data_IF_355412691373
#
_entry.id   IF_355412691373
#
_cell.length_a   1.000
_cell.length_b   1.000
_cell.length_c   1.000
_cell.angle_alpha   90.00
_cell.angle_beta   90.00
_cell.angle_gamma   90.00
#
_symmetry.space_group_name_H-M   'P 1'
#
loop_
_entity.id
_entity.type
_entity.pdbx_description
1 polymer ?
#
# COMPACT_ATOMS: atom_id res chain seq x y z
N UNK A 1 7.06 -18.93 14.15
CA UNK A 1 5.55 -18.91 13.95
C UNK A 1 4.98 -18.74 12.29
N UNK A 2 4.06 -19.44 11.70
CA UNK A 2 3.93 -18.87 10.22
C UNK A 2 3.56 -17.46 10.17
N UNK A 3 4.11 -17.04 8.85
CA UNK A 3 4.12 -15.01 8.75
C UNK A 3 2.47 -15.64 8.17
N UNK A 4 2.14 -14.10 8.43
CA UNK A 4 0.52 -14.16 7.96
C UNK A 4 0.47 -12.37 7.35
N UNK A 5 -0.56 -12.78 6.59
CA UNK A 5 -1.13 -11.07 6.13
C UNK A 5 -1.95 -10.60 7.24
N UNK A 6 -1.52 -9.63 7.65
CA UNK A 6 -2.55 -9.29 9.01
C UNK A 6 -3.10 -8.20 8.74
N UNK A 7 -4.59 -8.27 8.79
CA UNK A 7 -5.78 -7.20 8.45
C UNK A 7 -6.07 -6.16 9.79
N UNK A 8 -6.15 -4.87 9.36
CA UNK A 8 -6.95 -4.48 10.81
C UNK A 8 -8.40 -3.96 10.70
N UNK A 9 -9.22 -4.46 11.03
CA UNK A 9 -10.58 -4.11 10.83
C UNK A 9 -11.43 -3.36 12.40
N UNK A 10 -12.53 -2.40 11.43
CA UNK A 10 -13.08 -1.53 12.46
C UNK A 10 -14.38 -1.51 12.27
N UNK A 11 -14.42 -2.53 11.46
CA UNK A 11 -16.08 -2.48 10.69
C UNK A 11 -16.07 -1.76 9.97
N UNK A 12 -15.55 -0.93 9.03
CA UNK A 12 -15.87 -0.15 8.31
C UNK A 12 -15.78 -0.95 6.88
N UNK A 13 -16.24 -0.04 5.56
CA UNK A 13 -16.29 -0.84 4.21
C UNK A 13 -14.68 -0.72 4.14
N UNK A 14 -13.96 0.49 4.33
CA UNK A 14 -12.48 0.30 3.74
C UNK A 14 -11.49 -0.66 4.83
N UNK A 15 -12.05 -1.00 5.31
CA UNK A 15 -11.46 -2.51 6.80
C UNK A 15 -12.00 -3.92 6.01
N UNK A 16 -13.44 -3.93 5.53
CA UNK A 16 -13.73 -4.70 4.31
C UNK A 16 -13.08 -4.75 2.97
N UNK A 17 -13.14 -3.87 2.39
CA UNK A 17 -11.80 -3.55 1.26
C UNK A 17 -10.68 -4.28 1.10
N UNK A 18 -10.07 -3.67 2.43
CA UNK A 18 -8.77 -4.03 2.54
C UNK A 18 -8.94 -5.28 3.06
N UNK A 19 -9.57 -6.07 4.03
CA UNK A 19 -9.53 -7.75 4.14
C UNK A 19 -9.82 -8.32 2.52
N UNK A 20 -10.74 -7.96 2.18
CA UNK A 20 -11.07 -8.89 0.53
C UNK A 20 -9.45 -8.51 -0.39
N UNK A 21 -8.84 -7.38 -0.11
CA UNK A 21 -7.57 -7.44 -0.87
C UNK A 21 -6.46 -8.32 -0.57
N UNK A 22 -6.21 -8.05 1.17
CA UNK A 22 -5.61 -9.32 1.82
C UNK A 22 -5.69 -10.43 1.72
N UNK A 23 -7.30 -10.91 1.04
CA UNK A 23 -7.50 -12.73 0.94
C UNK A 23 -6.83 -12.93 -0.32
N UNK A 24 -7.07 -11.63 -1.50
CA UNK A 24 -6.75 -12.61 -2.81
C UNK A 24 -5.28 -12.29 -2.57
N UNK A 25 -3.97 -11.31 -2.51
CA UNK A 25 -2.68 -11.72 -2.01
C UNK A 25 -2.02 -12.62 -1.03
N UNK A 26 -3.22 -13.37 -0.29
CA UNK A 26 -2.79 -14.45 0.07
C UNK A 26 -2.96 -15.36 -0.17
N UNK A 27 -3.31 -15.93 -1.37
CA UNK A 27 -3.64 -16.84 -2.53
C UNK A 27 -2.57 -16.99 -3.23
N UNK A 28 -2.13 -15.36 -3.41
CA UNK A 28 -0.88 -14.99 -4.43
C UNK A 28 0.57 -15.59 -3.53
N UNK A 29 0.40 -15.63 -2.58
CA UNK A 29 1.38 -15.76 -1.37
C UNK A 29 1.39 -17.48 -0.96
N UNK A 30 0.53 -17.78 -0.74
CA UNK A 30 0.44 -18.87 -0.25
C UNK A 30 0.51 -18.78 1.45
N UNK A 31 -0.34 -17.46 1.82
CA UNK A 31 -0.15 -17.50 3.15
C UNK A 31 -1.29 -17.32 4.14
N UNK A 32 -1.41 -17.65 4.83
CA UNK A 32 -3.09 -17.36 6.00
C UNK A 32 -3.33 -15.89 5.71
N UNK A 33 -4.70 -15.67 6.70
CA UNK A 33 -5.23 -13.89 6.63
C UNK A 33 -5.40 -14.13 8.08
N UNK A 34 -4.49 -12.99 8.96
CA UNK A 34 -5.07 -12.79 9.88
C UNK A 34 -6.10 -11.65 10.45
N UNK A 35 -7.55 -11.88 10.70
CA UNK A 35 -7.89 -10.18 10.97
C UNK A 35 -7.97 -10.07 12.26
N UNK A 36 -7.46 -8.55 13.01
CA UNK A 36 -7.20 -8.13 13.75
C UNK A 36 -8.40 -7.35 14.44
N UNK A 37 -9.62 -7.04 14.67
CA UNK A 37 -10.14 -6.11 15.69
C UNK A 37 -9.62 -5.25 16.80
N UNK A 38 -9.51 -4.10 16.55
CA UNK A 38 -9.05 -3.85 18.22
C UNK A 38 -10.09 -3.31 18.44
N UNK A 39 -10.71 -2.78 19.75
CA UNK A 39 -11.63 -2.33 20.45
C UNK A 39 -10.92 -1.57 22.06
N UNK A 40 -11.52 -0.38 22.12
CA UNK A 40 -11.22 -0.17 23.80
C UNK A 40 -12.20 -0.45 24.43
N UNK A 41 -11.43 -0.91 25.73
CA UNK A 41 -12.32 -0.66 27.24
C UNK A 41 -13.10 0.25 27.56
N UNK A 42 -14.86 -0.14 27.37
CA UNK A 42 -15.26 1.51 28.02
C UNK A 42 -15.08 1.56 29.77
N UNK A 43 -14.65 2.55 30.05
CA UNK A 43 -14.51 2.81 31.47
C UNK A 43 -15.53 2.59 32.67
N UNK A 44 -15.65 1.99 33.66
CA UNK A 44 -16.31 1.42 34.47
C UNK A 44 -17.85 2.46 34.71
N UNK A 45 -18.05 3.16 34.82
CA UNK A 45 -18.80 4.33 34.97
C UNK A 45 -19.61 4.21 33.95
N UNK A 46 -19.22 4.13 32.70
CA UNK A 46 -20.02 4.44 31.67
C UNK A 46 -20.45 3.59 31.17
N UNK A 47 -19.38 2.07 31.41
CA UNK A 47 -20.59 0.39 31.08
C UNK A 47 -21.88 -0.04 31.72
N UNK A 48 -21.97 1.12 33.01
CA UNK A 48 -22.96 1.00 33.70
C UNK A 48 -24.45 1.92 33.84
N UNK A 49 -24.00 2.65 32.33
CA UNK A 49 -25.57 3.59 31.48
C UNK A 49 -26.16 2.33 30.96
N UNK A 50 -27.49 2.30 31.18
CA UNK A 50 -28.44 1.44 31.14
C UNK A 50 -29.01 0.93 28.96
N UNK A 51 -28.23 2.64 28.38
CA UNK A 51 -28.53 2.83 27.18
C UNK A 51 -26.94 2.23 26.36
N UNK A 52 -26.02 1.65 27.23
CA UNK A 52 -24.45 1.30 26.45
C UNK A 52 -23.97 0.14 26.89
N UNK A 53 -24.91 -0.45 27.79
CA UNK A 53 -24.87 -1.80 27.70
C UNK A 53 -23.27 -2.20 27.40
N UNK A 54 -22.59 -3.11 28.29
CA UNK A 54 -21.25 -3.98 28.75
C UNK A 54 -21.64 -4.89 27.12
N UNK A 55 -22.90 -5.77 27.06
CA UNK A 55 -23.47 -6.69 26.09
C UNK A 55 -23.15 -6.12 24.86
N UNK A 56 -23.81 -5.53 24.65
CA UNK A 56 -23.91 -4.36 23.20
C UNK A 56 -22.39 -4.37 22.94
N UNK A 57 -21.55 -3.74 23.56
CA UNK A 57 -20.00 -3.61 23.00
C UNK A 57 -19.35 -4.97 23.04
N UNK A 58 -19.15 -5.99 23.78
CA UNK A 58 -18.83 -7.25 23.39
C UNK A 58 -18.83 -7.97 22.44
N UNK A 59 -20.41 -8.13 22.09
CA UNK A 59 -21.22 -8.74 21.17
C UNK A 59 -21.17 -8.04 19.65
N UNK A 60 -20.85 -6.71 19.43
CA UNK A 60 -19.56 -5.74 18.32
C UNK A 60 -18.28 -6.34 17.99
N UNK A 61 -17.62 -6.06 19.43
CA UNK A 61 -16.08 -6.89 19.01
C UNK A 61 -16.24 -8.25 18.30
N UNK A 62 -17.39 -9.44 18.94
CA UNK A 62 -16.85 -10.93 18.34
C UNK A 62 -17.21 -10.89 17.21
N UNK A 63 -18.77 -10.17 16.77
CA UNK A 63 -19.17 -10.10 15.42
C UNK A 63 -18.71 -9.74 14.31
N UNK A 64 -17.84 -8.46 14.45
CA UNK A 64 -17.37 -7.66 12.94
C UNK A 64 -16.50 -8.98 12.58
N UNK A 65 -15.50 -9.37 13.43
CA UNK A 65 -14.16 -10.21 13.00
C UNK A 65 -14.87 -11.68 12.70
N UNK A 66 -16.14 -11.93 13.07
CA UNK A 66 -16.73 -12.99 12.71
C UNK A 66 -17.16 -13.23 11.61
N UNK A 67 -18.22 -12.29 10.93
CA UNK A 67 -18.43 -12.34 9.78
C UNK A 67 -17.69 -11.78 9.02
N UNK A 68 -16.87 -10.92 8.94
CA UNK A 68 -15.69 -10.66 7.95
C UNK A 68 -14.95 -12.05 7.44
N UNK A 69 -14.83 -12.89 8.79
CA UNK A 69 -14.00 -14.12 8.30
C UNK A 69 -15.11 -15.10 7.65
N UNK A 70 -15.74 -15.31 8.25
CA UNK A 70 -17.10 -15.83 7.17
C UNK A 70 -17.33 -16.07 5.97
N UNK A 71 -17.71 -14.73 5.78
CA UNK A 71 -17.33 -13.78 4.44
C UNK A 71 -16.46 -13.73 3.65
N UNK A 72 -15.15 -14.03 4.17
CA UNK A 72 -14.07 -13.95 3.25
C UNK A 72 -13.53 -15.52 2.85
N UNK A 73 -14.12 -16.88 3.96
CA UNK A 73 -13.85 -17.95 3.57
C UNK A 73 -14.99 -18.57 2.24
N UNK A 74 -16.09 -18.22 2.20
CA UNK A 74 -17.29 -18.26 1.26
C UNK A 74 -16.46 -17.66 0.09
N UNK A 75 -15.94 -16.29 0.01
CA UNK A 75 -15.62 -15.55 -1.44
C UNK A 75 -14.00 -16.20 -2.13
N UNK A 76 -13.47 -16.63 -0.75
CA UNK A 76 -11.78 -17.09 -1.17
C UNK A 76 -11.69 -18.64 -0.56
N UNK A 77 -12.70 -19.31 -1.51
CA UNK A 77 -11.61 -20.95 -0.90
C UNK A 77 -10.40 -21.13 -1.09
N UNK A 78 -10.30 -22.28 0.04
CA UNK A 78 -8.75 -22.39 0.11
C UNK A 78 -7.72 -21.19 0.97
N UNK A 79 -8.31 -19.85 1.06
CA UNK A 79 -7.04 -19.26 2.05
C UNK A 79 -7.84 -19.63 3.43
N UNK A 80 -6.58 -20.00 4.22
CA UNK A 80 -6.97 -19.88 5.94
C UNK A 80 -6.89 -18.21 6.47
N UNK A 81 -8.15 -18.26 6.92
CA UNK A 81 -8.50 -16.93 7.71
C UNK A 81 -8.82 -17.36 9.28
N UNK A 82 -8.18 -16.82 10.44
CA UNK A 82 -8.17 -16.55 11.58
C UNK A 82 -8.33 -15.19 11.83
N UNK A 83 -8.93 -15.12 13.25
CA UNK A 83 -9.54 -14.10 13.85
C UNK A 83 -9.28 -13.84 15.22
N UNK A 84 -8.71 -12.44 15.89
CA UNK A 84 -8.00 -12.39 16.66
C UNK A 84 -8.53 -10.90 17.71
N UNK A 85 -9.14 -10.89 17.94
CA UNK A 85 -9.79 -9.82 19.11
C UNK A 85 -9.03 -9.19 19.73
N UNK A 86 -8.68 -7.95 20.13
CA UNK A 86 -8.04 -7.66 20.86
C UNK A 86 -8.08 -5.99 21.76
N UNK A 87 -7.95 -5.78 22.76
CA UNK A 87 -8.61 -4.56 23.21
C UNK A 87 -6.95 -3.77 23.71
N UNK A 88 -6.89 -2.08 23.22
CA UNK A 88 -5.82 -1.43 23.52
C UNK A 88 -6.47 -0.20 22.38
N UNK A 89 -5.06 0.45 22.07
CA UNK A 89 -4.99 1.52 21.67
C UNK A 89 -4.94 0.78 20.10
N UNK A 90 -5.79 1.17 18.67
CA UNK A 90 -5.62 0.67 17.42
C UNK A 90 -4.08 0.67 17.21
N UNK A 91 -3.15 2.26 17.73
CA UNK A 91 -2.30 2.50 17.10
C UNK A 91 -1.63 1.18 17.65
N UNK A 92 -0.88 1.33 18.46
CA UNK A 92 -0.05 0.39 19.30
C UNK A 92 -1.12 -1.07 19.06
N UNK A 93 -1.56 -1.38 19.42
CA UNK A 93 -1.99 -3.27 19.10
C UNK A 93 -1.57 -3.76 17.66
N UNK A 94 -1.79 -2.35 16.69
CA UNK A 94 -1.30 -2.87 15.23
C UNK A 94 0.05 -2.85 15.04
N UNK A 95 0.92 -1.98 15.74
CA UNK A 95 2.32 -1.82 15.33
C UNK A 95 3.04 -3.39 15.83
N UNK A 96 2.22 -3.70 17.51
CA UNK A 96 2.58 -4.92 18.12
C UNK A 96 2.34 -6.12 17.12
N UNK A 97 0.82 -6.35 16.54
CA UNK A 97 0.99 -7.36 15.54
C UNK A 97 1.31 -7.95 14.70
N UNK A 98 1.93 -6.58 13.97
CA UNK A 98 2.63 -6.24 12.47
C UNK A 98 3.93 -7.02 12.90
N UNK A 99 4.80 -6.94 13.59
CA UNK A 99 6.33 -7.47 13.93
C UNK A 99 6.01 -9.08 13.75
N UNK A 100 4.92 -9.95 13.49
CA UNK A 100 4.89 -10.87 13.14
C UNK A 100 4.10 -11.38 12.17
N UNK A 101 4.01 -10.48 11.42
CA UNK A 101 3.41 -10.79 9.74
C UNK A 101 4.40 -10.24 8.76
N UNK A 102 3.89 -10.95 7.76
CA UNK A 102 4.53 -10.27 6.89
C UNK A 102 4.20 -9.35 5.18
N UNK A 103 2.84 -8.88 6.17
CA UNK A 103 2.11 -7.99 5.41
C UNK A 103 1.48 -7.39 5.83
N UNK A 104 1.00 -6.06 6.56
CA UNK A 104 0.02 -5.60 7.37
C UNK A 104 -0.79 -4.81 6.10
N UNK A 105 -2.22 -4.80 6.30
CA UNK A 105 -3.14 -4.70 5.12
C UNK A 105 -4.32 -3.57 5.86
N UNK A 106 -4.39 -2.38 5.34
CA UNK A 106 -5.47 -0.89 6.35
C UNK A 106 -6.09 -0.75 5.01
N UNK A 107 -7.55 -0.26 5.72
CA UNK A 107 -8.54 0.73 4.98
C UNK A 107 -8.02 1.90 4.82
N UNK A 108 -8.49 2.28 3.88
CA UNK A 108 -8.01 4.33 3.98
C UNK A 108 -9.53 4.32 3.70
N UNK A 109 -9.73 5.69 4.09
CA UNK A 109 -11.23 7.05 3.52
C UNK A 109 -10.66 7.28 2.52
N UNK A 110 -12.15 7.20 1.81
CA UNK A 110 -12.41 7.61 0.88
C UNK A 110 -12.48 9.28 1.18
N UNK A 111 -12.25 10.27 0.74
CA UNK A 111 -12.98 11.75 0.58
C UNK A 111 -13.80 12.00 -0.35
N UNK A 112 -15.12 12.12 0.20
CA UNK A 112 -16.60 12.05 -0.98
C UNK A 112 -16.53 13.38 -1.25
N UNK A 113 -15.75 13.44 -2.52
CA UNK A 113 -16.93 14.78 -3.30
C UNK A 113 -15.44 15.89 -3.80
N UNK A 114 -13.91 15.24 -3.55
CA UNK A 114 -12.51 16.09 -3.41
C UNK A 114 -11.70 15.59 -3.96
N UNK A 115 -12.36 14.33 -4.84
CA UNK A 115 -10.98 13.68 -5.79
C UNK A 115 -9.83 13.19 -5.04
N UNK A 116 -9.91 12.62 -3.57
CA UNK A 116 -8.79 12.51 -2.78
C UNK A 116 -9.01 11.55 -1.45
N UNK A 117 -8.17 10.94 -0.61
CA UNK A 117 -7.77 10.03 -0.01
C UNK A 117 -7.63 10.58 1.02
N UNK A 118 -8.47 10.31 2.53
CA UNK A 118 -7.47 10.61 3.74
C UNK A 118 -7.43 9.07 4.55
N UNK A 119 -5.87 9.35 4.54
CA UNK A 119 -5.70 8.04 5.38
C UNK A 119 -5.55 8.86 7.15
N UNK A 120 -6.30 7.81 7.70
CA UNK A 120 -6.54 8.56 8.87
C UNK A 120 -5.63 8.15 9.65
N UNK A 121 -5.89 8.70 11.35
CA UNK A 121 -4.60 9.06 11.84
C UNK A 121 -4.34 7.56 12.63
N UNK A 122 -4.58 6.66 12.59
CA UNK A 122 -4.56 5.64 12.89
C UNK A 122 -3.47 4.61 11.48
N UNK A 123 -3.73 4.76 10.39
CA UNK A 123 -2.89 4.47 9.31
C UNK A 123 -1.71 4.75 9.18
N UNK A 124 -1.81 6.58 9.67
CA UNK A 124 -0.59 7.38 9.42
C UNK A 124 0.59 6.68 10.19
N UNK A 125 -0.19 6.48 11.85
CA UNK A 125 0.72 6.49 12.95
C UNK A 125 1.33 4.96 12.76
N UNK A 126 0.46 3.99 12.24
CA UNK A 126 1.02 2.71 11.98
C UNK A 126 2.38 2.45 10.83
N UNK A 127 2.24 3.41 9.60
CA UNK A 127 3.11 3.11 9.21
C UNK A 127 4.44 3.92 9.16
N UNK A 128 4.11 5.29 10.12
CA UNK A 128 5.25 5.48 10.45
C UNK A 128 6.13 4.60 11.81
N UNK A 129 5.44 3.78 12.53
CA UNK A 129 6.21 3.19 13.44
C UNK A 129 6.47 1.84 12.96
N UNK A 130 5.58 1.26 11.88
CA UNK A 130 6.48 -0.24 11.80
C UNK A 130 7.28 -0.19 10.68
N UNK A 131 7.84 -1.41 10.91
CA UNK A 131 8.93 -1.91 9.67
C UNK A 131 8.67 -2.95 8.91
N UNK A 132 7.24 -3.86 8.98
CA UNK A 132 7.11 -5.01 8.51
C UNK A 132 6.48 -3.77 7.26
N UNK A 133 6.08 -4.20 5.32
CA UNK A 133 5.70 -3.27 4.74
C UNK A 133 4.02 -3.42 5.15
N UNK A 134 3.22 -1.86 4.92
CA UNK A 134 1.85 -1.82 5.16
C UNK A 134 1.09 -1.23 3.60
N UNK A 135 0.41 -1.96 3.52
CA UNK A 135 -0.87 -2.17 2.46
C UNK A 135 -1.96 -1.06 2.69
N UNK A 136 -2.48 0.01 2.36
CA UNK A 136 -3.45 0.61 2.50
C UNK A 136 -4.17 0.55 0.71
N UNK A 137 -5.41 -0.14 1.53
CA UNK A 137 -6.59 -0.11 0.11
C UNK A 137 -7.90 0.84 0.31
N UNK A 138 -8.22 1.14 -0.51
CA UNK A 138 -9.30 2.35 -0.72
C UNK A 138 -10.96 1.10 -0.42
N UNK A 139 -11.67 1.76 -0.12
CA UNK A 139 -13.09 1.70 0.13
C UNK A 139 -13.35 1.66 -1.47
N UNK A 140 -13.95 0.26 -1.98
CA UNK A 140 -14.80 0.21 -3.17
C UNK A 140 -13.35 -0.32 -3.88
N UNK A 141 -12.45 -0.60 -3.66
CA UNK A 141 -11.42 -1.73 -4.38
C UNK A 141 -11.91 -2.98 -4.94
N UNK A 142 -12.18 -3.13 -6.05
CA UNK A 142 -12.34 -4.38 -6.57
C UNK A 142 -10.96 -5.29 -7.21
N UNK A 143 -11.44 -6.73 -7.08
CA UNK A 143 -10.71 -7.58 -8.08
C UNK A 143 -10.19 -7.13 -9.35
N UNK A 144 -11.05 -6.26 -9.81
CA UNK A 144 -11.29 -5.94 -10.98
C UNK A 144 -10.22 -4.82 -11.68
N UNK A 145 -9.90 -4.02 -10.76
CA UNK A 145 -9.16 -2.74 -10.58
C UNK A 145 -7.80 -3.03 -10.56
N UNK A 146 -7.62 -4.44 -9.96
CA UNK A 146 -5.94 -4.79 -10.61
C UNK A 146 -5.65 -5.48 -11.56
N UNK A 147 -6.27 -5.10 -12.60
CA UNK A 147 -6.52 -6.28 -13.89
C UNK A 147 -6.36 -5.38 -15.08
N UNK A 148 -6.15 -5.90 -15.77
CA UNK A 148 -6.29 -4.83 -17.35
C UNK A 148 -7.85 -5.49 -17.81
N UNK A 149 -8.48 -4.39 -18.59
CA UNK A 149 -9.48 -4.56 -19.18
C UNK A 149 -9.70 -5.75 -20.27
N UNK A 150 -10.73 -6.57 -20.43
CA UNK A 150 -10.71 -7.82 -21.60
C UNK A 150 -10.61 -6.77 -23.14
N UNK A 151 -10.83 -7.58 -23.52
CA UNK A 151 -10.86 -7.24 -25.31
C UNK A 151 -11.81 -6.54 -25.76
N UNK A 152 -12.66 -6.81 -24.60
CA UNK A 152 -14.12 -5.51 -24.72
C UNK A 152 -14.34 -3.97 -24.01
N UNK A 153 -13.53 -3.98 -23.29
CA UNK A 153 -13.23 -3.14 -22.29
C UNK A 153 -13.97 -3.20 -21.34
N UNK A 154 -14.29 -4.56 -20.35
CA UNK A 154 -14.81 -4.70 -19.40
C UNK A 154 -14.06 -4.74 -18.13
N UNK A 155 -13.91 -4.27 -17.55
CA UNK A 155 -13.36 -4.49 -15.99
C UNK A 155 -13.30 -6.27 -16.09
N UNK A 156 -12.47 -6.99 -15.28
CA UNK A 156 -12.60 -8.34 -15.23
C UNK A 156 -10.97 -8.59 -14.36
N UNK A 157 -11.25 -9.95 -13.26
CA UNK A 157 -10.17 -10.01 -12.59
C UNK A 157 -9.49 -11.46 -13.26
N UNK A 158 -10.15 -11.75 -14.29
CA UNK A 158 -10.06 -12.67 -14.95
C UNK A 158 -8.13 -12.72 -15.96
N UNK A 159 -8.08 -11.68 -16.03
CA UNK A 159 -7.02 -10.89 -17.06
C UNK A 159 -5.90 -11.33 -16.85
N UNK A 160 -5.29 -10.36 -17.24
CA UNK A 160 -3.62 -10.34 -16.30
C UNK A 160 -3.19 -8.72 -15.16
N UNK A 161 -2.63 -9.12 -14.80
CA UNK A 161 -2.82 -8.04 -13.90
C UNK A 161 -2.06 -6.81 -14.53
N UNK A 162 -2.13 -5.87 -13.76
CA UNK A 162 -1.73 -4.32 -14.10
C UNK A 162 -0.01 -4.53 -13.77
N UNK A 163 0.99 -3.68 -14.21
CA UNK A 163 2.08 -3.23 -13.63
C UNK A 163 1.91 -2.82 -12.35
N UNK A 164 3.10 -3.21 -11.66
CA UNK A 164 3.48 -2.91 -10.75
C UNK A 164 4.12 -1.65 -10.58
N UNK A 165 3.99 -0.49 -9.98
CA UNK A 165 4.19 1.02 -9.94
C UNK A 165 5.45 0.84 -8.96
N UNK A 166 7.10 0.89 -8.81
CA UNK A 166 7.67 1.49 -8.09
C UNK A 166 7.87 2.75 -7.75
N UNK A 167 8.18 3.52 -6.90
CA UNK A 167 8.34 4.87 -7.14
C UNK A 167 9.93 4.99 -6.58
N UNK A 168 11.17 5.54 -7.09
CA UNK A 168 12.31 5.65 -6.47
C UNK A 168 12.42 7.53 -6.04
N UNK A 169 13.00 7.46 -5.20
CA UNK A 169 14.01 8.77 -5.00
C UNK A 169 15.60 8.06 -4.92
N UNK A 170 15.89 7.83 -3.77
CA UNK A 170 16.99 7.00 -3.10
C UNK A 170 16.43 5.82 -3.70
N UNK A 171 17.98 4.70 -4.31
CA UNK A 171 17.35 3.33 -4.31
C UNK A 171 17.63 2.83 -2.55
N UNK A 172 17.14 1.76 -2.30
CA UNK A 172 17.03 0.81 -1.01
C UNK A 172 16.60 0.13 -1.59
N UNK A 173 17.41 -1.06 -0.84
CA UNK A 173 17.49 -2.58 -1.42
C UNK A 173 16.21 -3.75 -1.10
N UNK A 174 15.83 -2.51 0.32
CA UNK A 174 14.26 -3.64 0.70
C UNK A 174 13.14 -3.37 -0.28
N UNK A 175 12.97 -1.91 -0.35
CA UNK A 175 11.87 -1.10 -1.38
C UNK A 175 11.42 -2.10 -2.90
N UNK A 176 13.11 -2.07 -3.49
CA UNK A 176 13.65 -2.48 -5.13
C UNK A 176 12.87 -3.99 -4.92
N UNK A 177 13.56 -4.94 -3.75
CA UNK A 177 13.47 -6.02 -3.88
C UNK A 177 11.87 -6.68 -3.76
N UNK A 178 11.04 -6.06 -2.78
CA UNK A 178 9.48 -5.75 -2.48
C UNK A 178 8.95 -5.48 -3.80
N UNK A 179 8.90 -4.45 -4.62
CA UNK A 179 8.12 -4.70 -5.85
C UNK A 179 8.72 -5.03 -6.63
N UNK A 180 9.97 -5.82 -7.21
CA UNK A 180 10.19 -7.16 -7.61
C UNK A 180 9.18 -8.36 -7.37
N UNK A 181 9.40 -8.46 -6.55
CA UNK A 181 8.60 -9.61 -5.71
C UNK A 181 7.20 -9.56 -5.95
N UNK A 182 6.97 -8.52 -6.14
CA UNK A 182 5.38 -8.42 -6.56
C UNK A 182 4.87 -8.54 -7.93
N UNK A 183 6.20 -7.94 -8.77
CA UNK A 183 5.64 -7.64 -9.78
C UNK A 183 5.96 -9.66 -10.30
N UNK A 184 6.62 -10.29 -9.95
CA UNK A 184 7.16 -11.27 -9.92
C UNK A 184 5.86 -12.42 -9.69
N UNK A 185 5.64 -12.24 -8.53
CA UNK A 185 3.85 -13.01 -8.23
C UNK A 185 2.62 -12.45 -9.13
N UNK A 186 2.46 -11.40 -9.74
CA UNK A 186 1.44 -11.20 -10.56
C UNK A 186 1.80 -11.23 -11.91
N UNK A 187 2.99 -12.23 -12.53
CA UNK A 187 3.08 -12.49 -13.50
C UNK A 187 3.45 -10.88 -14.55
N UNK A 188 3.57 -9.60 -13.68
CA UNK A 188 3.38 -8.66 -14.61
C UNK A 188 4.77 -7.40 -14.70
N UNK A 189 4.70 -6.60 -15.28
CA UNK A 189 5.75 -5.63 -15.69
C UNK A 189 6.24 -4.71 -14.21
N UNK A 190 7.18 -4.45 -14.13
CA UNK A 190 7.28 -3.58 -13.16
C UNK A 190 7.74 -2.00 -13.69
N UNK A 191 6.68 -0.94 -13.77
CA UNK A 191 7.14 0.37 -13.63
C UNK A 191 7.93 0.73 -12.85
N UNK A 192 9.49 1.38 -13.18
CA UNK A 192 10.42 1.86 -12.01
C UNK A 192 10.16 3.57 -12.60
N UNK A 193 9.55 4.17 -11.45
CA UNK A 193 9.07 5.52 -11.55
C UNK A 193 10.19 6.43 -10.82
N UNK A 194 10.88 7.30 -11.48
CA UNK A 194 11.90 8.30 -11.51
C UNK A 194 11.35 9.63 -11.31
N UNK A 195 11.05 10.71 -10.99
CA UNK A 195 11.31 12.31 -11.42
C UNK A 195 12.09 12.86 -10.40
N UNK A 196 12.34 13.94 -11.30
CA UNK A 196 14.03 14.60 -10.50
C UNK A 196 13.75 16.68 -11.03
N UNK A 197 14.10 16.91 -10.45
CA UNK A 197 13.60 18.41 -10.42
C UNK A 197 14.48 19.04 -12.08
N UNK A 198 13.48 19.42 -12.77
CA UNK A 198 14.45 20.52 -13.91
C UNK A 198 14.69 21.73 -13.19
N UNK A 199 15.93 22.19 -13.10
CA UNK A 199 16.17 23.22 -12.73
C UNK A 199 15.30 24.28 -13.62
N UNK A 200 15.21 25.35 -12.34
CA UNK A 200 14.23 26.76 -12.92
C UNK A 200 14.77 27.61 -13.39
N UNK A 201 16.11 27.40 -14.37
CA UNK A 201 16.65 28.27 -15.05
C UNK A 201 16.82 27.46 -16.45
N UNK A 202 16.15 26.55 -16.84
CA UNK A 202 15.98 25.84 -18.03
C UNK A 202 14.70 26.23 -18.69
N UNK A 203 13.78 26.95 -18.12
CA UNK A 203 12.61 27.86 -18.82
C UNK A 203 12.92 28.89 -19.13
N UNK A 204 14.26 29.90 -18.97
CA UNK A 204 14.38 30.81 -19.29
C UNK A 204 15.62 31.06 -20.36
N UNK A 205 16.07 29.99 -20.82
CA UNK A 205 17.43 29.55 -22.30
C UNK A 205 16.83 29.60 -23.47
N UNK A 206 16.56 30.52 -24.15
CA UNK A 206 16.39 29.82 -25.44
C UNK A 206 17.61 29.86 -26.11
N UNK A 207 18.22 28.81 -26.20
CA UNK A 207 19.60 28.75 -26.51
C UNK A 207 20.31 27.39 -26.48
N UNK A 208 22.08 27.81 -26.43
CA UNK A 208 22.75 26.16 -26.54
C UNK A 208 22.48 25.58 -25.30
N UNK A 209 21.42 25.71 -24.07
CA UNK A 209 20.89 25.34 -23.36
C UNK A 209 20.04 23.63 -23.27
N UNK A 210 19.72 23.65 -24.66
CA UNK A 210 18.82 22.17 -24.48
C UNK A 210 19.60 21.36 -24.92
N UNK A 211 20.76 21.09 -25.29
CA UNK A 211 22.07 20.19 -25.37
C UNK A 211 22.24 19.83 -24.16
N UNK A 212 22.07 20.34 -23.43
CA UNK A 212 22.41 20.50 -21.44
C UNK A 212 21.11 19.66 -21.28
N UNK A 213 20.02 19.92 -21.72
CA UNK A 213 19.11 18.93 -20.92
C UNK A 213 18.74 17.93 -21.17
N UNK A 214 18.94 17.50 -22.93
CA UNK A 214 18.97 16.26 -23.55
C UNK A 214 20.01 15.18 -22.78
N UNK A 215 21.31 15.64 -22.18
CA UNK A 215 22.27 14.90 -21.99
C UNK A 215 22.10 14.85 -20.11
N UNK A 216 21.39 15.79 -19.74
CA UNK A 216 20.65 15.51 -18.29
C UNK A 216 20.14 14.26 -17.81
N UNK A 217 19.07 14.48 -18.64
CA UNK A 217 17.73 13.67 -19.20
C UNK A 217 18.05 12.05 -19.09
N UNK A 218 19.40 12.16 -20.17
CA UNK A 218 20.04 10.57 -20.22
C UNK A 218 20.57 10.51 -18.84
N UNK A 219 21.43 11.20 -18.45
CA UNK A 219 22.18 10.85 -17.72
C UNK A 219 21.21 10.17 -16.50
N UNK A 220 19.80 10.70 -15.98
CA UNK A 220 18.77 10.34 -15.12
C UNK A 220 18.74 9.28 -15.60
N UNK A 221 18.31 8.82 -16.52
CA UNK A 221 17.88 7.77 -17.20
C UNK A 221 19.14 6.60 -16.88
N UNK A 222 20.00 6.71 -17.21
CA UNK A 222 21.39 5.60 -16.87
C UNK A 222 21.62 5.47 -15.60
N UNK A 223 21.46 5.96 -14.61
CA UNK A 223 21.68 6.06 -13.39
C UNK A 223 19.71 5.24 -12.50
N UNK A 224 18.80 5.60 -13.15
CA UNK A 224 17.77 4.42 -12.87
C UNK A 224 18.28 3.19 -13.29
N UNK A 225 18.69 2.95 -14.98
CA UNK A 225 19.19 1.84 -15.07
C UNK A 225 19.89 1.38 -14.17
N UNK A 226 20.96 1.72 -14.31
CA UNK A 226 22.24 1.45 -13.32
C UNK A 226 21.81 0.53 -11.83
N UNK A 227 21.07 1.35 -11.26
CA UNK A 227 20.19 0.82 -9.67
C UNK A 227 19.91 -0.65 -10.04
N UNK A 228 18.71 -0.22 -11.10
CA UNK A 228 17.96 -1.54 -11.92
C UNK A 228 19.12 -2.80 -11.98
N UNK A 229 20.01 -2.38 -12.78
CA UNK A 229 21.03 -3.51 -13.08
C UNK A 229 21.03 -5.11 -12.21
N UNK A 230 21.30 -4.97 -11.44
CA UNK A 230 21.47 -6.19 -10.37
C UNK A 230 20.06 -6.75 -10.43
N UNK A 231 19.30 -5.90 -10.07
CA UNK A 231 17.83 -6.67 -10.23
C UNK A 231 16.98 -6.95 -11.16
N UNK A 232 17.45 -6.85 -12.42
CA UNK A 232 17.10 -6.98 -13.51
C UNK A 232 17.85 -8.62 -13.66
N UNK A 233 18.90 -9.13 -13.30
CA UNK A 233 19.70 -10.02 -13.63
C UNK A 233 19.06 -11.39 -12.24
N UNK A 234 18.68 -11.20 -11.30
CA UNK A 234 18.25 -11.34 -9.72
C UNK A 234 16.57 -12.16 -10.43
N UNK A 235 15.65 -11.40 -11.12
CA UNK A 235 14.24 -11.44 -11.12
C UNK A 235 14.65 -11.32 -13.26
N UNK A 236 15.49 -12.22 -13.85
CA UNK A 236 14.96 -12.24 -15.32
C UNK A 236 13.43 -12.10 -15.91
N UNK A 237 12.92 -12.90 -15.20
CA UNK A 237 11.04 -13.07 -15.85
C UNK A 237 10.62 -11.93 -15.61
N UNK A 238 10.87 -11.13 -14.97
CA UNK A 238 9.93 -9.03 -15.05
C UNK A 238 10.47 -8.65 -15.29
N UNK A 239 9.58 -8.05 -16.43
CA UNK A 239 9.82 -6.84 -17.30
C UNK A 239 9.69 -5.92 -16.65
N UNK A 240 10.97 -4.95 -16.99
CA UNK A 240 11.15 -3.68 -16.43
C UNK A 240 11.11 -2.46 -16.90
N UNK A 241 9.87 -1.89 -16.96
CA UNK A 241 9.67 -0.48 -17.77
C UNK A 241 10.38 0.96 -16.87
N UNK A 242 11.58 1.69 -17.36
CA UNK A 242 12.00 2.90 -16.69
C UNK A 242 11.08 4.12 -16.82
N UNK A 243 10.95 4.77 -15.80
CA UNK A 243 10.35 6.02 -16.21
C UNK A 243 10.87 7.18 -15.56
N UNK A 244 11.78 7.70 -16.04
CA UNK A 244 12.94 8.84 -15.55
C UNK A 244 12.49 9.83 -16.38
N UNK A 245 11.56 10.85 -15.73
CA UNK A 245 11.21 12.27 -15.98
C UNK A 245 11.28 13.69 -15.19
N UNK A 246 12.01 14.48 -15.42
CA UNK A 246 11.62 15.76 -15.17
C UNK A 246 10.10 16.33 -14.40
N UNK A 247 10.09 16.96 -13.06
CA UNK A 247 8.76 17.06 -12.37
C UNK A 247 8.55 16.66 -11.12
N UNK A 248 7.62 16.90 -10.56
CA UNK A 248 7.06 16.44 -9.24
C UNK A 248 6.86 14.48 -9.06
N UNK A 249 7.70 14.26 -8.40
CA UNK A 249 7.21 12.44 -8.46
C UNK A 249 6.18 12.10 -8.12
N UNK A 250 5.75 12.83 -6.91
CA UNK A 250 4.35 12.50 -6.75
C UNK A 250 3.21 12.31 -7.56
N UNK A 251 3.17 13.86 -8.43
CA UNK A 251 2.28 13.88 -9.86
C UNK A 251 2.37 12.78 -10.27
N UNK A 252 3.61 12.25 -11.08
CA UNK A 252 4.17 11.14 -11.77
C UNK A 252 3.13 10.21 -10.93
N UNK A 253 4.12 9.81 -9.74
CA UNK A 253 3.30 8.57 -9.33
C UNK A 253 1.67 8.00 -9.10
N UNK A 254 0.91 9.47 -8.94
CA UNK A 254 -0.59 9.33 -8.69
C UNK A 254 -1.15 9.34 -10.58
N UNK A 255 -0.57 9.41 -11.15
CA UNK A 255 -0.50 9.52 -12.98
C UNK A 255 -0.47 8.23 -13.66
N UNK A 256 0.90 7.24 -12.44
CA UNK A 256 1.19 6.18 -13.27
C UNK A 256 0.30 5.17 -12.61
N UNK A 257 -0.27 5.41 -11.04
CA UNK A 257 -1.37 4.79 -9.99
C UNK A 257 -2.49 4.38 -10.75
N UNK A 258 -3.14 5.09 -11.77
CA UNK A 258 -4.29 4.79 -12.78
C UNK A 258 -3.95 3.73 -13.54
N UNK A 259 -3.12 3.36 -13.72
CA UNK A 259 -2.68 1.80 -14.88
C UNK A 259 -2.35 0.33 -13.73
N UNK A 260 -2.52 0.80 -12.47
CA UNK A 260 -1.30 0.02 -11.57
C UNK A 260 -2.33 -1.16 -10.93
N UNK A 261 -1.56 -2.64 -10.44
CA UNK A 261 -2.39 -3.41 -9.51
C UNK A 261 -1.86 -2.87 -8.01
N UNK A 262 -0.43 -2.51 -8.06
CA UNK A 262 -0.35 -1.88 -6.87
C UNK A 262 1.09 -0.76 -6.97
N UNK A 263 1.31 0.30 -6.19
CA UNK A 263 2.32 1.32 -6.31
C UNK A 263 2.64 1.20 -4.83
N UNK A 264 4.48 0.88 -4.89
CA UNK A 264 5.00 0.27 -4.16
C UNK A 264 6.43 2.05 -3.82
N UNK A 265 6.36 2.22 -2.38
CA UNK A 265 6.95 3.36 -2.26
C UNK A 265 7.43 3.38 -0.74
N UNK A 266 9.30 4.04 -0.83
CA UNK A 266 10.03 4.01 0.86
C UNK A 266 9.07 4.78 1.53
N UNK A 267 9.36 4.29 2.79
CA UNK A 267 9.76 5.23 4.14
C UNK A 267 10.77 5.01 4.67
N UNK A 268 11.81 5.97 4.90
CA UNK A 268 12.76 6.01 5.21
C UNK A 268 12.63 5.83 7.14
N UNK A 269 13.42 4.70 7.85
CA UNK A 269 13.28 4.89 9.06
C UNK A 269 13.65 6.29 9.85
N UNK A 270 13.19 7.06 10.69
CA UNK A 270 14.18 7.70 11.37
C UNK A 270 13.93 7.33 13.06
N UNK A 271 15.28 7.47 12.96
CA UNK A 271 15.75 7.18 14.83
C UNK A 271 15.51 8.61 15.70
N UNK A 272 14.88 9.80 15.25
CA UNK A 272 14.62 10.67 16.43
C UNK A 272 13.09 10.64 16.34
N UNK A 273 13.00 10.84 18.23
CA UNK A 273 11.54 10.79 18.76
C UNK A 273 10.96 11.84 18.21
N UNK A 274 11.01 13.09 17.79
CA UNK A 274 9.98 14.09 17.36
C UNK A 274 10.03 14.03 15.93
N UNK A 275 8.49 13.30 15.83
CA UNK A 275 7.51 13.92 14.61
C UNK A 275 7.07 12.70 13.92
N UNK A 276 5.98 12.37 13.86
CA UNK A 276 5.75 11.40 12.37
C UNK A 276 5.67 11.80 11.39
N UNK A 277 7.06 11.01 10.73
CA UNK A 277 7.66 11.65 9.38
C UNK A 277 7.24 10.35 8.05
N UNK A 278 6.35 10.53 7.41
CA UNK A 278 5.77 10.20 6.14
C UNK A 278 6.42 10.76 5.39
N UNK A 279 7.49 10.91 4.35
CA UNK A 279 7.66 11.58 3.04
C UNK A 279 6.83 12.47 2.42
N UNK A 280 6.87 13.69 1.59
CA UNK A 280 6.17 14.18 1.48
C UNK A 280 5.92 13.63 -0.34
N UNK A 281 6.34 12.78 -0.98
CA UNK A 281 6.14 11.98 -2.20
C UNK A 281 5.26 11.34 -1.93
N UNK A 282 5.49 10.42 -0.41
CA UNK A 282 4.79 8.88 0.00
C UNK A 282 3.44 9.47 0.48
N UNK A 283 3.46 10.20 1.01
CA UNK A 283 2.11 11.24 2.14
C UNK A 283 0.97 11.20 0.66
N UNK A 284 1.79 11.99 -0.18
CA UNK A 284 0.82 12.90 -1.59
C UNK A 284 0.13 11.16 -1.97
N UNK A 285 1.18 10.57 -2.29
CA UNK A 285 0.63 9.10 -3.28
C UNK A 285 -0.25 8.23 -2.37
N UNK A 286 -0.13 8.19 -1.06
CA UNK A 286 -1.09 7.69 -0.01
C UNK A 286 -2.71 8.50 -0.05
N UNK A 287 -2.81 9.54 -0.70
CA UNK A 287 -3.74 10.22 -0.75
C UNK A 287 -4.60 10.02 -1.64
N UNK A 288 -3.85 9.84 -2.90
CA UNK A 288 -4.07 10.63 -4.36
C UNK A 288 -4.07 9.15 -4.81
N UNK A 289 -3.13 8.39 -4.69
CA UNK A 289 -3.40 6.84 -5.45
C UNK A 289 -4.64 6.19 -6.04
N UNK A 290 -4.88 5.73 -7.27
CA UNK A 290 -5.46 5.14 -7.70
C UNK A 290 -5.74 3.39 -7.50
N UNK A 291 -4.05 3.32 -7.25
CA UNK A 291 -4.38 1.86 -6.76
C UNK A 291 -4.23 1.87 -5.69
N UNK A 292 -4.45 0.10 -4.62
CA UNK A 292 -3.56 0.27 -3.17
C UNK A 292 -1.90 1.01 -3.38
N UNK A 293 -2.08 1.09 -2.28
CA UNK A 293 0.10 1.62 -1.75
C UNK A 293 0.34 0.69 -1.00
N UNK A 294 1.66 0.47 -1.44
CA UNK A 294 2.29 -0.12 -0.34
C UNK A 294 3.44 0.41 0.06
N UNK A 295 3.82 0.90 1.58
CA UNK A 295 4.88 1.75 2.31
C UNK A 295 5.71 0.54 2.76
N UNK A 296 6.89 0.20 2.09
CA UNK A 296 8.32 -0.13 2.31
C UNK A 296 8.88 0.57 3.71
N UNK A 297 9.13 0.47 4.54
CA UNK A 297 9.98 0.99 5.58
C UNK A 297 11.61 0.34 5.10
N UNK A 298 12.40 1.28 5.20
CA UNK A 298 13.74 1.77 5.01
C UNK A 298 14.49 2.28 5.80
N UNK A 299 15.88 2.20 5.70
CA UNK A 299 17.10 3.10 6.28
C UNK A 299 17.29 4.56 6.41
#
# INVERSE_FOLDING_TARGET
MARTITVGLDGSAESGAAAEWAAREAKLRGLPVRLVHVWMPVPEPMAQAPLLGAETHQHWTERVPREAAEGLRLRHPGVEVSTEPRSGTPTEVLVEVARDAELLVLGSRALSGLGGFLVGSVGQAVIARTQVPVVLVRAGEQAADEHVMDPAGIPSAATAFRPVVLGLDNPDDAVIAFAFEEAKRRETALYAVRAWDSWPYAVYTVGPGFEHHEDFSRQRADALAETLRPWRQKYPDVEVVEISRPGSAAALLVDTSHDASLVVVGRRVRRNPFGIHIGAVTHAVLHHSAAPVAVVAHD
#
